data_IF_771845800423
#
_entry.id   IF_771845800423
#
_cell.length_a   1.000
_cell.length_b   1.000
_cell.length_c   1.000
_cell.angle_alpha   90.00
_cell.angle_beta   90.00
_cell.angle_gamma   90.00
#
_symmetry.space_group_name_H-M   'P 1'
#
loop_
_entity.id
_entity.type
_entity.pdbx_description
1 polymer ?
#
# COMPACT_ATOMS: atom_id res chain seq x y z
N UNK A 1 12.88 -7.24 -23.62
CA UNK A 1 14.26 -6.99 -23.13
C UNK A 1 14.28 -5.97 -21.99
N UNK A 2 13.65 -6.39 -20.11
CA UNK A 2 13.89 -4.90 -19.71
C UNK A 2 14.25 -5.30 -18.11
N UNK A 3 15.89 -5.60 -18.30
CA UNK A 3 16.41 -6.39 -17.36
C UNK A 3 17.75 -6.39 -17.12
N UNK A 4 18.11 -4.47 -17.52
CA UNK A 4 19.71 -4.86 -17.93
C UNK A 4 19.98 -3.22 -17.37
N UNK A 5 19.45 -2.04 -17.14
CA UNK A 5 20.42 -1.00 -16.65
C UNK A 5 18.97 -0.42 -15.17
N UNK A 6 18.26 -1.14 -14.45
CA UNK A 6 18.02 -0.30 -13.04
C UNK A 6 18.03 -1.51 -12.08
N UNK A 7 19.46 -1.10 -10.97
CA UNK A 7 19.12 -1.79 -9.77
C UNK A 7 18.11 -2.63 -9.54
N UNK A 8 16.37 -2.20 -9.72
CA UNK A 8 15.24 -2.28 -9.36
C UNK A 8 14.55 -2.87 -10.51
N UNK A 9 14.01 -4.13 -10.60
CA UNK A 9 13.55 -4.21 -11.19
C UNK A 9 12.21 -3.44 -11.49
N UNK A 10 11.42 -3.56 -12.46
CA UNK A 10 9.95 -2.85 -12.75
C UNK A 10 9.20 -3.01 -12.05
N UNK A 11 9.02 -4.43 -11.47
CA UNK A 11 8.27 -4.68 -10.75
C UNK A 11 8.65 -4.27 -8.91
N UNK A 12 9.91 -3.72 -8.95
CA UNK A 12 9.63 -3.54 -7.18
C UNK A 12 9.52 -1.68 -6.92
N UNK A 13 9.75 -0.75 -8.29
CA UNK A 13 9.24 0.27 -8.67
C UNK A 13 7.71 0.31 -8.55
N UNK A 14 6.78 -0.81 -8.87
CA UNK A 14 5.91 -0.92 -8.84
C UNK A 14 5.05 -0.48 -8.01
N UNK A 15 5.42 -1.77 -7.16
CA UNK A 15 5.33 -2.42 -6.00
C UNK A 15 5.25 -0.82 -4.68
N UNK A 16 6.90 -0.17 -4.98
CA UNK A 16 6.72 1.07 -4.34
C UNK A 16 5.89 2.28 -4.45
N UNK A 17 5.14 2.65 -5.36
CA UNK A 17 3.87 2.92 -6.17
C UNK A 17 3.14 2.71 -5.48
N UNK A 18 2.32 1.60 -5.92
CA UNK A 18 1.28 1.12 -5.28
C UNK A 18 1.12 1.19 -3.84
N UNK A 19 2.43 1.07 -3.32
CA UNK A 19 2.26 1.19 -2.02
C UNK A 19 2.11 2.74 -1.59
N UNK A 20 2.58 3.75 -2.03
CA UNK A 20 2.61 5.18 -1.74
C UNK A 20 0.60 5.77 -1.82
N UNK A 21 0.64 4.85 -3.12
CA UNK A 21 -0.85 5.00 -3.43
C UNK A 21 -2.32 4.76 -2.10
N UNK A 22 -1.82 3.30 -1.67
CA UNK A 22 -2.72 2.70 -1.17
C UNK A 22 -2.61 3.66 0.56
N UNK A 23 -1.46 3.88 0.61
CA UNK A 23 -1.50 4.86 2.17
C UNK A 23 -2.35 6.11 1.80
N UNK A 24 -2.18 7.47 0.50
CA UNK A 24 -3.14 7.83 0.87
C UNK A 24 -4.63 7.29 0.65
N UNK A 25 -5.28 6.53 -0.18
CA UNK A 25 -5.98 6.23 0.06
C UNK A 25 -6.77 5.25 1.70
N UNK A 26 -6.22 5.16 2.42
CA UNK A 26 -6.45 4.59 3.86
C UNK A 26 -6.44 5.85 4.84
N UNK A 27 -6.32 7.02 4.32
CA UNK A 27 -6.14 7.91 5.15
C UNK A 27 -6.93 9.01 4.77
N UNK A 28 -7.68 8.91 3.44
CA UNK A 28 -8.55 10.02 2.75
C UNK A 28 -9.80 9.13 2.48
N UNK A 29 -9.81 7.97 2.48
CA UNK A 29 -11.89 7.08 2.00
C UNK A 29 -11.66 6.79 3.53
N UNK A 30 -12.95 6.04 3.19
CA UNK A 30 -13.67 5.25 4.30
C UNK A 30 -13.52 3.56 3.78
N UNK A 31 -13.09 3.29 2.49
CA UNK A 31 -13.08 2.32 1.77
C UNK A 31 -12.69 1.76 2.28
N UNK A 32 -13.26 -0.34 2.34
CA UNK A 32 -12.15 -1.18 3.31
C UNK A 32 -11.15 -1.30 2.77
N UNK A 33 -10.37 -2.17 3.20
CA UNK A 33 -8.96 -2.39 3.01
C UNK A 33 -8.84 -3.36 1.89
N UNK A 34 -9.65 -3.97 1.62
CA UNK A 34 -10.13 -5.30 0.31
C UNK A 34 -10.04 -4.23 -1.32
N UNK A 35 -10.97 -3.20 -0.48
CA UNK A 35 -11.10 -2.68 -2.01
C UNK A 35 -10.33 -1.62 -2.40
N UNK A 36 -9.39 -0.99 -1.50
CA UNK A 36 -8.41 -0.38 -1.43
C UNK A 36 -6.63 -0.97 -2.03
N UNK A 37 -6.89 -2.46 -1.92
CA UNK A 37 -5.90 -3.29 -2.42
C UNK A 37 -6.24 -4.13 -3.92
N UNK A 38 -7.54 -4.23 -4.08
CA UNK A 38 -7.73 -4.03 -5.43
C UNK A 38 -7.80 -3.20 -6.40
N UNK A 39 -7.88 -1.69 -5.85
CA UNK A 39 -7.46 -0.63 -6.81
C UNK A 39 -6.29 -0.09 -6.65
N UNK A 40 -5.53 -0.64 -6.40
CA UNK A 40 -4.06 -0.27 -5.83
C UNK A 40 -3.55 -1.33 -6.97
N UNK A 41 -4.00 -2.40 -7.25
CA UNK A 41 -3.92 -3.29 -8.09
C UNK A 41 -3.01 -4.38 -7.77
N UNK A 42 -3.40 -4.70 -6.27
CA UNK A 42 -2.90 -6.43 -5.77
C UNK A 42 -3.90 -6.82 -6.26
N UNK A 43 -3.06 -8.30 -6.18
CA UNK A 43 -4.08 -9.40 -6.49
C UNK A 43 -5.12 -10.63 -5.62
N UNK A 44 -4.52 -9.90 -4.32
CA UNK A 44 -5.06 -10.46 -2.71
C UNK A 44 -4.92 -9.62 -2.16
N UNK A 45 -6.32 -9.34 -0.79
CA UNK A 45 -6.21 -8.60 0.23
C UNK A 45 -5.09 -9.15 1.21
N UNK A 46 -4.45 -10.30 1.21
CA UNK A 46 -3.45 -10.74 2.13
C UNK A 46 -2.19 -10.74 1.67
N UNK A 47 -1.69 -10.32 0.15
CA UNK A 47 -0.71 -9.98 -0.03
C UNK A 47 -0.62 -8.69 -0.41
N UNK A 48 -1.11 -7.74 -0.62
CA UNK A 48 -1.64 -6.38 -0.11
C UNK A 48 -1.32 -6.23 1.57
N UNK A 49 -1.60 -7.09 2.42
CA UNK A 49 -1.35 -6.84 3.53
C UNK A 49 0.18 -7.11 4.05
N UNK A 50 0.48 -7.67 3.26
CA UNK A 50 1.62 -8.49 3.98
C UNK A 50 2.89 -7.75 3.47
N UNK A 51 2.62 -7.12 2.21
CA UNK A 51 3.79 -6.44 1.49
C UNK A 51 3.71 -4.71 1.84
N UNK A 52 2.19 -4.54 2.22
CA UNK A 52 1.95 -2.99 2.79
C UNK A 52 2.94 -3.20 4.58
N UNK A 53 2.85 -4.55 4.85
CA UNK A 53 3.36 -4.26 6.74
C UNK A 53 5.04 -4.35 6.58
N UNK A 54 5.33 -5.17 5.27
CA UNK A 54 6.83 -5.46 4.92
C UNK A 54 7.58 -3.66 4.52
N UNK A 55 6.41 -3.06 3.77
CA UNK A 55 7.39 -1.60 3.26
C UNK A 55 6.87 -0.40 4.30
N UNK A 56 5.94 -0.65 5.57
CA UNK A 56 5.46 0.66 6.27
C UNK A 56 5.81 0.14 7.75
N UNK A 57 6.20 -1.26 7.78
CA UNK A 57 6.07 -1.77 9.41
C UNK A 57 4.62 -1.47 10.20
N UNK A 58 3.92 -1.82 9.19
CA UNK A 58 2.13 -1.13 10.34
C UNK A 58 1.01 -2.22 9.59
N UNK A 59 0.43 -2.87 9.85
CA UNK A 59 -0.90 -3.54 8.85
C UNK A 59 -1.75 -2.12 8.27
N UNK A 60 -2.36 -2.56 7.23
CA UNK A 60 -2.74 -1.46 6.76
C UNK A 60 -4.24 -0.86 7.28
N UNK A 61 -4.85 -1.37 8.39
CA UNK A 61 -5.76 -1.22 9.16
C UNK A 61 -5.00 -0.48 10.50
N UNK A 62 -4.29 -0.45 10.79
CA UNK A 62 -3.39 0.03 11.88
C UNK A 62 -3.15 1.08 11.89
N UNK A 63 -2.13 1.47 10.50
CA UNK A 63 -1.76 2.23 9.73
C UNK A 63 -2.80 3.50 9.09
N UNK A 64 -4.45 2.98 9.32
CA UNK A 64 -5.46 3.98 9.06
C UNK A 64 -5.93 4.51 10.42
N UNK A 65 -5.54 3.61 11.57
CA UNK A 65 -6.19 3.99 12.80
C UNK A 65 -5.31 5.23 13.48
N UNK A 66 -4.11 5.07 13.42
CA UNK A 66 -2.93 5.53 13.91
C UNK A 66 -3.19 7.17 12.75
N UNK A 67 -3.61 7.43 11.76
CA UNK A 67 -3.61 8.28 11.39
C UNK A 67 -4.78 9.19 11.15
N UNK A 68 -6.40 8.35 11.79
CA UNK A 68 -7.59 8.91 11.68
C UNK A 68 -7.51 9.46 12.96
N UNK A 69 -6.49 8.93 14.28
CA UNK A 69 -6.49 9.26 15.50
C UNK A 69 -5.65 11.21 15.59
N UNK A 70 -4.74 11.08 14.37
CA UNK A 70 -4.48 12.36 14.30
C UNK A 70 -5.10 13.73 13.63
N UNK A 71 -6.44 13.00 13.05
CA UNK A 71 -6.95 13.92 12.75
C UNK A 71 -8.11 14.78 13.44
N UNK A 72 -8.40 14.71 14.61
CA UNK A 72 -9.56 14.92 15.49
C UNK A 72 -8.62 15.44 16.68
N UNK A 73 -7.46 15.94 16.93
CA UNK A 73 -6.72 17.15 17.30
C UNK A 73 -6.55 18.53 16.88
#
# INVERSE_FOLDING_TARGET
MFNKYIGQTPNTYLMRYRIAKSREMLVESTRTICEIAMTCGFQSPSYFAYVFRKETGLTPQDYRKFNAGSQNA
#
